data_IF_444008520452
#
_entry.id   IF_444008520452
#
_cell.length_a   1.000
_cell.length_b   1.000
_cell.length_c   1.000
_cell.angle_alpha   90.00
_cell.angle_beta   90.00
_cell.angle_gamma   90.00
#
_symmetry.space_group_name_H-M   'P 1'
#
loop_
_entity.id
_entity.type
_entity.pdbx_description
1 polymer ?
#
# COMPACT_ATOMS: atom_id res chain seq x y z
N UNK A 1 -20.53 35.50 -56.21
CA UNK A 1 -20.69 35.39 -54.78
C UNK A 1 -20.93 33.79 -54.09
N UNK A 2 -19.17 33.67 -53.83
CA UNK A 2 -18.60 32.78 -52.90
C UNK A 2 -18.16 33.51 -51.92
N UNK A 3 -18.53 32.54 -50.36
CA UNK A 3 -18.04 33.19 -49.14
C UNK A 3 -17.43 32.17 -48.76
N UNK A 4 -15.88 32.11 -48.52
CA UNK A 4 -15.11 31.29 -47.81
C UNK A 4 -15.11 31.14 -46.43
N UNK A 5 -15.31 30.09 -45.89
CA UNK A 5 -15.67 30.21 -44.27
C UNK A 5 -14.31 29.86 -43.87
N UNK A 6 -13.04 30.68 -43.62
CA UNK A 6 -11.89 30.00 -42.57
C UNK A 6 -12.51 29.78 -41.44
N UNK A 7 -12.56 28.53 -40.94
CA UNK A 7 -12.46 27.80 -39.67
C UNK A 7 -10.72 28.07 -38.69
N UNK A 8 -11.01 28.99 -38.22
CA UNK A 8 -9.86 29.36 -37.02
C UNK A 8 -9.74 28.26 -35.79
N UNK A 9 -8.32 28.47 -35.66
CA UNK A 9 -8.00 27.53 -34.27
C UNK A 9 -9.10 28.10 -32.98
N UNK A 10 -8.95 26.62 -32.37
CA UNK A 10 -8.92 26.67 -30.66
C UNK A 10 -7.91 25.89 -30.17
N UNK A 11 -7.24 26.22 -29.85
CA UNK A 11 -6.18 25.53 -28.97
C UNK A 11 -6.66 25.66 -27.42
N UNK A 12 -7.07 24.39 -27.15
CA UNK A 12 -7.38 24.57 -25.78
C UNK A 12 -6.21 24.14 -24.75
N UNK A 13 -5.79 25.38 -24.02
CA UNK A 13 -4.75 25.03 -22.83
C UNK A 13 -5.73 24.78 -21.72
N UNK A 14 -5.93 23.80 -21.03
CA UNK A 14 -6.57 23.29 -19.77
C UNK A 14 -4.99 23.54 -18.71
N UNK A 15 -5.20 24.69 -18.57
CA UNK A 15 -4.04 25.26 -17.54
C UNK A 15 -5.29 24.83 -16.15
N UNK A 16 -5.01 24.17 -15.34
CA UNK A 16 -5.43 23.57 -13.94
C UNK A 16 -4.20 23.11 -12.70
N UNK A 17 -3.91 24.47 -12.17
CA UNK A 17 -3.56 24.26 -10.96
C UNK A 17 -4.26 23.84 -9.66
N UNK A 18 -3.40 22.89 -8.73
CA UNK A 18 -3.87 21.66 -7.82
C UNK A 18 -3.28 22.87 -6.91
N UNK A 19 -3.89 23.50 -5.76
CA UNK A 19 -3.73 24.35 -5.18
C UNK A 19 -3.34 23.47 -3.63
N UNK A 20 -1.90 23.75 -3.02
CA UNK A 20 -1.74 22.85 -2.10
C UNK A 20 -2.31 24.09 -0.41
N UNK A 21 -3.32 22.87 -0.19
CA UNK A 21 -3.82 23.51 0.78
C UNK A 21 -3.31 22.79 2.12
N UNK A 22 -2.29 23.30 3.04
CA UNK A 22 -2.02 22.66 3.93
C UNK A 22 -2.65 22.58 5.25
N UNK A 23 -3.19 21.08 5.78
CA UNK A 23 -4.21 20.81 6.57
C UNK A 23 -3.43 20.42 8.11
N UNK A 24 -3.15 21.30 8.79
CA UNK A 24 -2.17 21.14 10.52
C UNK A 24 -2.83 20.16 11.22
N UNK A 25 -3.11 19.47 12.03
CA UNK A 25 -3.68 18.63 12.73
C UNK A 25 -3.06 18.31 13.92
N UNK A 26 -3.03 18.71 15.01
CA UNK A 26 -2.52 18.83 16.00
C UNK A 26 -3.12 17.82 17.20
N UNK A 27 -2.08 16.65 18.32
CA UNK A 27 -2.48 15.93 19.05
C UNK A 27 -4.19 15.88 19.54
N UNK A 28 -4.25 14.41 20.00
CA UNK A 28 -4.55 14.51 21.88
C UNK A 28 -4.12 13.06 22.60
N UNK A 29 -3.52 12.82 23.01
CA UNK A 29 -3.38 11.62 24.40
C UNK A 29 -4.58 11.41 24.77
N UNK A 30 -4.85 9.90 24.96
CA UNK A 30 -5.70 9.04 25.58
C UNK A 30 -5.72 7.90 26.13
N UNK A 31 -4.74 7.68 27.72
CA UNK A 31 -4.54 6.62 28.29
C UNK A 31 -6.03 5.39 28.22
N UNK A 32 -5.27 4.34 28.10
CA UNK A 32 -6.41 2.94 28.95
C UNK A 32 -5.85 2.26 29.48
N UNK A 33 -5.53 2.40 30.39
CA UNK A 33 -5.21 1.23 31.66
C UNK A 33 -6.01 -0.04 32.00
N UNK A 34 -5.88 -0.96 31.88
CA UNK A 34 -7.37 -1.81 32.11
C UNK A 34 -6.69 -3.63 32.39
N UNK A 35 -6.13 -3.74 33.32
CA UNK A 35 -5.62 -4.57 33.63
C UNK A 35 -7.01 -6.01 34.04
N UNK A 36 -7.12 -7.48 33.98
CA UNK A 36 -7.34 -8.37 35.01
C UNK A 36 -8.76 -8.68 34.35
N UNK A 37 -8.55 -10.48 33.88
CA UNK A 37 -8.82 -10.98 34.95
C UNK A 37 -10.26 -11.61 34.80
N UNK A 38 -10.87 -12.96 34.21
CA UNK A 38 -10.03 -14.64 34.58
C UNK A 38 -11.24 -15.41 34.30
N UNK A 39 -10.85 -16.59 33.95
CA UNK A 39 -12.06 -17.82 34.53
C UNK A 39 -12.63 -18.04 33.27
N UNK A 40 -12.73 -19.44 32.62
CA UNK A 40 -12.22 -20.44 32.73
C UNK A 40 -13.20 -21.26 31.88
N UNK A 41 -12.40 -22.49 31.05
CA UNK A 41 -13.64 -23.72 30.84
C UNK A 41 -12.38 -24.78 30.20
N UNK A 42 -12.16 -25.58 31.82
CA UNK A 42 -11.34 -27.19 31.68
C UNK A 42 -12.35 -28.33 30.28
N UNK A 43 -11.42 -28.67 29.86
CA UNK A 43 -11.60 -30.32 29.47
C UNK A 43 -10.40 -30.24 28.71
N UNK A 44 -9.37 -31.89 28.95
CA UNK A 44 -8.19 -32.55 28.96
C UNK A 44 -8.69 -33.51 28.15
N UNK A 45 -8.00 -34.90 27.23
CA UNK A 45 -6.85 -34.75 27.71
C UNK A 45 -5.69 -34.93 26.78
N UNK A 46 -4.65 -34.65 26.84
CA UNK A 46 -3.44 -35.32 26.50
C UNK A 46 -3.16 -35.67 25.05
N UNK A 47 -2.60 -34.93 24.46
CA UNK A 47 -1.78 -34.89 23.18
C UNK A 47 -0.36 -35.05 23.79
N UNK A 48 0.54 -36.08 23.94
CA UNK A 48 2.12 -35.27 24.10
C UNK A 48 2.64 -34.63 22.84
N UNK A 49 2.52 -33.58 22.91
CA UNK A 49 3.81 -33.35 21.20
C UNK A 49 4.94 -33.55 22.01
N UNK A 50 5.85 -33.87 21.10
CA UNK A 50 7.32 -34.21 21.17
C UNK A 50 7.23 -32.48 21.25
N UNK A 51 8.39 -32.19 22.32
CA UNK A 51 9.07 -30.67 22.50
C UNK A 51 9.38 -30.12 21.39
N UNK A 52 9.16 -29.31 20.79
CA UNK A 52 9.57 -28.70 19.39
C UNK A 52 10.36 -27.62 20.19
N UNK A 53 12.16 -28.01 19.15
CA UNK A 53 13.18 -27.55 20.52
C UNK A 53 13.14 -26.31 20.02
N UNK A 54 12.25 -24.96 19.47
CA UNK A 54 12.33 -24.06 18.35
C UNK A 54 11.50 -23.02 19.34
N UNK A 55 10.44 -23.51 20.17
CA UNK A 55 9.32 -22.93 20.97
C UNK A 55 10.36 -21.32 21.52
N UNK A 56 11.51 -21.08 21.82
CA UNK A 56 12.34 -20.10 22.37
C UNK A 56 13.04 -18.82 21.24
N UNK A 57 12.23 -18.97 20.02
CA UNK A 57 13.04 -18.03 18.99
C UNK A 57 12.22 -16.05 19.53
N UNK A 58 13.68 -16.02 20.73
CA UNK A 58 13.57 -14.63 21.30
C UNK A 58 13.50 -13.47 20.09
N UNK A 59 12.16 -13.04 20.10
CA UNK A 59 11.90 -11.74 19.38
C UNK A 59 12.39 -10.66 18.82
N UNK A 60 13.65 -10.74 19.66
CA UNK A 60 14.60 -9.46 19.39
C UNK A 60 15.49 -10.27 18.77
N UNK A 61 15.70 -11.14 17.89
CA UNK A 61 16.59 -12.04 17.68
C UNK A 61 17.21 -11.06 16.23
N UNK A 62 18.29 -9.87 16.31
CA UNK A 62 18.47 -8.99 14.86
C UNK A 62 18.73 -10.08 13.98
N UNK A 63 17.55 -9.82 12.90
CA UNK A 63 18.24 -10.81 11.50
C UNK A 63 19.35 -10.53 10.88
N UNK A 64 20.06 -11.52 10.80
CA UNK A 64 21.27 -11.56 9.94
C UNK A 64 21.39 -10.19 8.98
N UNK A 65 22.57 -9.60 8.90
CA UNK A 65 22.51 -8.45 7.21
C UNK A 65 22.90 -9.66 6.54
N UNK A 66 21.95 -9.45 5.25
CA UNK A 66 22.70 -10.24 3.95
C UNK A 66 23.94 -9.81 3.32
N UNK A 67 24.98 -10.30 2.73
CA UNK A 67 25.86 -9.76 2.10
C UNK A 67 25.23 -9.20 1.15
N UNK A 68 26.05 -8.22 0.17
CA UNK A 68 25.55 -7.76 -0.90
C UNK A 68 25.42 -8.88 -2.10
N UNK A 69 26.12 -9.87 -2.16
CA UNK A 69 26.03 -11.03 -3.11
C UNK A 69 24.95 -11.29 -2.85
N UNK A 70 24.68 -12.02 -1.88
CA UNK A 70 23.33 -12.67 -1.30
C UNK A 70 22.36 -11.56 -1.82
N UNK A 71 22.30 -10.47 -1.56
CA UNK A 71 21.05 -9.54 -1.81
C UNK A 71 21.24 -9.10 -3.56
N UNK A 72 22.09 -9.30 -3.96
CA UNK A 72 22.20 -9.25 -5.44
C UNK A 72 21.34 -10.65 -6.26
N UNK A 73 21.60 -11.62 -5.59
CA UNK A 73 20.93 -12.73 -6.01
C UNK A 73 19.54 -13.12 -5.71
N UNK A 74 19.24 -12.39 -4.33
CA UNK A 74 17.46 -12.21 -3.96
C UNK A 74 17.06 -11.15 -4.84
N UNK A 75 17.88 -10.01 -5.45
CA UNK A 75 17.10 -8.86 -6.33
C UNK A 75 15.98 -9.27 -7.27
N UNK A 76 16.05 -10.41 -8.14
CA UNK A 76 14.78 -10.43 -8.85
C UNK A 76 13.34 -11.16 -8.42
N UNK A 77 14.19 -11.65 -7.04
CA UNK A 77 12.85 -12.50 -6.61
C UNK A 77 12.09 -11.12 -5.72
N UNK A 78 12.75 -10.09 -4.99
CA UNK A 78 12.06 -8.70 -4.72
C UNK A 78 11.64 -7.94 -5.35
N UNK A 79 12.22 -7.52 -7.00
CA UNK A 79 11.26 -7.01 -8.06
C UNK A 79 10.20 -7.89 -8.44
N UNK A 80 9.93 -9.11 -8.90
CA UNK A 80 9.03 -10.05 -8.77
C UNK A 80 7.65 -9.69 -8.25
N UNK A 81 7.90 -9.92 -6.65
CA UNK A 81 7.26 -9.67 -5.73
C UNK A 81 6.23 -8.35 -5.45
N UNK A 82 7.45 -6.71 -6.19
CA UNK A 82 7.02 -5.86 -6.29
C UNK A 82 6.09 -5.36 -7.22
N UNK A 83 6.47 -6.11 -7.94
CA UNK A 83 5.42 -5.60 -9.57
C UNK A 83 4.37 -6.61 -9.60
N UNK A 84 4.35 -7.35 -8.73
CA UNK A 84 3.17 -8.32 -8.41
C UNK A 84 2.12 -7.92 -7.24
N UNK A 85 2.91 -6.62 -6.44
CA UNK A 85 2.10 -6.56 -5.71
C UNK A 85 1.66 -4.77 -6.44
N UNK A 86 1.99 -4.06 -7.22
CA UNK A 86 1.69 -2.98 -8.24
C UNK A 86 0.52 -3.93 -9.01
N UNK A 87 0.40 -4.72 -9.46
CA UNK A 87 -0.44 -5.34 -10.77
C UNK A 87 -2.02 -5.39 -9.83
N UNK A 88 -2.02 -6.29 -8.44
CA UNK A 88 -2.69 -6.20 -7.83
C UNK A 88 -3.62 -4.83 -6.84
N UNK A 89 -2.25 -3.90 -6.97
CA UNK A 89 -2.99 -2.53 -6.22
C UNK A 89 -3.72 -2.12 -7.36
N UNK A 90 -3.47 -2.29 -8.61
CA UNK A 90 -4.17 -2.02 -10.02
C UNK A 90 -5.58 -2.66 -10.25
N UNK A 91 -5.50 -3.93 -9.75
CA UNK A 91 -6.59 -4.51 -9.73
C UNK A 91 -7.82 -4.36 -8.81
N UNK A 92 -7.14 -3.73 -7.77
CA UNK A 92 -8.29 -3.14 -6.18
C UNK A 92 -8.33 -1.74 -6.61
N UNK A 93 -7.53 -1.49 -7.35
CA UNK A 93 -8.17 0.38 -7.64
C UNK A 93 -9.61 0.02 -8.68
N UNK A 94 -9.13 -0.63 -9.67
CA UNK A 94 -10.42 -0.90 -10.47
C UNK A 94 -11.73 -1.19 -10.00
N UNK A 95 -11.49 -2.29 -9.60
CA UNK A 95 -12.35 -2.20 -8.03
C UNK A 95 -13.62 -1.63 -7.51
N UNK A 96 -12.36 -1.13 -6.79
CA UNK A 96 -13.54 0.46 -6.07
C UNK A 96 -13.50 1.05 -7.15
N UNK A 97 -13.74 1.50 -7.88
CA UNK A 97 -14.04 2.66 -8.92
C UNK A 97 -15.36 2.03 -9.47
N UNK A 98 -15.44 0.98 -9.76
CA UNK A 98 -16.85 -0.23 -10.09
C UNK A 98 -17.69 0.26 -8.85
N UNK A 99 -17.14 -0.16 -7.57
CA UNK A 99 -17.90 0.28 -6.59
C UNK A 99 -18.66 1.27 -5.93
N UNK A 100 -17.43 2.32 -6.50
CA UNK A 100 -17.48 4.15 -5.89
C UNK A 100 -19.04 4.31 -7.17
N UNK A 101 -18.68 4.04 -8.39
CA UNK A 101 -19.85 4.11 -9.32
C UNK A 101 -21.52 3.54 -9.08
N UNK A 102 -21.27 2.29 -8.64
CA UNK A 102 -22.72 2.21 -7.65
C UNK A 102 -22.94 2.78 -6.98
N UNK A 103 -21.99 2.81 -5.84
CA UNK A 103 -22.74 3.38 -4.88
C UNK A 103 -23.35 4.98 -4.90
N UNK A 104 -22.82 5.56 -5.78
CA UNK A 104 -23.25 7.27 -6.29
C UNK A 104 -24.19 7.03 -7.11
N UNK A 105 -24.58 5.71 -8.18
CA UNK A 105 -26.07 5.58 -8.51
C UNK A 105 -26.69 4.94 -7.57
N UNK A 106 -26.80 4.42 -6.63
CA UNK A 106 -27.57 4.17 -5.53
C UNK A 106 -27.52 5.64 -4.23
N UNK A 107 -27.20 6.49 -4.74
CA UNK A 107 -27.06 8.05 -3.59
C UNK A 107 -26.47 7.72 -2.51
N UNK A 108 -25.71 6.61 -1.99
CA UNK A 108 -25.12 6.21 -0.80
C UNK A 108 -23.83 7.35 -0.86
N UNK A 109 -23.89 8.46 -0.61
CA UNK A 109 -22.73 9.63 -0.44
C UNK A 109 -21.96 8.64 1.09
N UNK A 110 -22.50 8.04 1.79
CA UNK A 110 -21.57 7.34 3.19
C UNK A 110 -20.36 6.58 2.37
N UNK A 111 -20.92 5.90 1.89
CA UNK A 111 -20.04 4.47 0.80
C UNK A 111 -19.10 5.01 0.01
N UNK A 112 -19.76 6.20 -0.91
CA UNK A 112 -18.37 6.85 -1.70
C UNK A 112 -17.30 7.23 -0.72
N UNK A 113 -17.84 8.20 0.26
CA UNK A 113 -16.74 8.61 0.68
C UNK A 113 -15.59 7.95 1.52
N UNK A 114 -16.20 6.67 2.14
CA UNK A 114 -15.66 5.13 2.44
C UNK A 114 -14.66 4.80 1.42
N UNK A 115 -15.27 4.80 0.13
CA UNK A 115 -14.03 4.20 -0.66
C UNK A 115 -13.19 5.35 -1.21
N UNK A 116 -13.39 6.66 -1.25
CA UNK A 116 -12.40 7.27 -1.74
C UNK A 116 -11.32 7.54 -0.80
N UNK A 117 -11.77 7.32 0.38
CA UNK A 117 -10.61 7.19 1.38
C UNK A 117 -9.62 5.84 1.53
N UNK A 118 -10.70 4.57 0.90
CA UNK A 118 -9.46 3.24 0.41
C UNK A 118 -8.66 3.81 -1.11
N UNK A 119 -9.29 4.50 -1.86
CA UNK A 119 -8.70 4.84 -2.70
C UNK A 119 -7.32 5.73 -2.55
N UNK A 120 -7.36 6.66 -1.59
CA UNK A 120 -6.40 7.10 -1.43
C UNK A 120 -5.08 6.67 -0.56
N UNK A 121 -5.66 5.54 0.08
CA UNK A 121 -4.27 5.00 1.14
C UNK A 121 -3.95 3.82 -0.07
N UNK A 122 -4.85 3.59 -0.93
CA UNK A 122 -3.58 2.88 -1.81
C UNK A 122 -3.37 3.29 -2.93
N UNK A 123 -3.75 4.59 -3.13
CA UNK A 123 -2.83 5.58 -3.97
C UNK A 123 -1.26 5.68 -3.21
N UNK A 124 -1.78 6.18 -1.89
CA UNK A 124 -0.34 6.45 -1.27
C UNK A 124 0.78 5.01 -0.97
N UNK A 125 0.14 4.37 -0.69
CA UNK A 125 0.15 2.59 -0.70
C UNK A 125 1.54 2.49 -2.35
N UNK A 126 0.66 2.86 -3.61
CA UNK A 126 1.27 3.01 -4.43
C UNK A 126 3.02 3.32 -5.00
N UNK A 127 2.51 5.05 -4.51
CA UNK A 127 3.63 5.33 -4.65
C UNK A 127 4.48 4.95 -3.30
N UNK A 128 4.57 4.24 -2.20
CA UNK A 128 5.64 3.57 -1.62
C UNK A 128 6.34 2.85 -1.60
N UNK A 129 5.57 1.81 -2.78
CA UNK A 129 6.08 1.04 -3.24
C UNK A 129 6.82 1.09 -4.60
N UNK A 130 6.55 1.78 -5.13
CA UNK A 130 6.99 2.51 -6.73
C UNK A 130 8.41 3.44 -6.15
N UNK A 131 8.58 3.70 -5.02
CA UNK A 131 9.61 4.84 -4.20
C UNK A 131 10.22 3.64 -3.83
N UNK A 132 10.39 2.40 -3.16
CA UNK A 132 11.01 1.37 -2.72
C UNK A 132 11.71 0.73 -3.65
N UNK A 133 10.60 0.48 -5.17
CA UNK A 133 11.57 -0.13 -6.59
C UNK A 133 12.68 0.50 -7.30
N UNK A 134 12.28 1.73 -7.06
CA UNK A 134 12.99 2.86 -7.63
C UNK A 134 14.50 2.90 -6.58
N UNK A 135 14.23 2.70 -5.49
CA UNK A 135 15.38 2.38 -4.44
C UNK A 135 16.41 1.25 -4.77
N UNK A 136 15.35 -0.10 -4.69
CA UNK A 136 15.88 -1.09 -4.88
C UNK A 136 16.89 -1.21 -6.20
N UNK A 137 16.10 -0.74 -7.51
CA UNK A 137 16.93 -0.75 -8.81
C UNK A 137 18.16 0.19 -8.71
N UNK A 138 18.27 0.60 -8.14
CA UNK A 138 19.18 2.11 -8.18
C UNK A 138 20.35 1.41 -7.44
N UNK A 139 19.99 0.98 -6.14
CA UNK A 139 21.32 0.07 -5.28
C UNK A 139 21.72 -1.18 -6.04
N UNK A 140 20.91 -1.96 -7.13
CA UNK A 140 21.09 -3.33 -7.64
C UNK A 140 22.57 -2.42 -9.05
N UNK A 141 21.83 -1.44 -9.56
CA UNK A 141 22.80 -1.18 -10.40
C UNK A 141 24.01 -0.40 -9.63
N UNK A 142 24.04 -0.28 -8.80
CA UNK A 142 24.99 0.41 -7.92
C UNK A 142 26.33 -0.56 -7.39
N UNK A 143 25.74 -1.72 -7.06
CA UNK A 143 26.29 -2.75 -6.11
C UNK A 143 25.93 -4.10 -6.92
N UNK A 144 25.70 -4.65 -8.06
CA UNK A 144 25.47 -5.88 -8.46
C UNK A 144 25.77 -6.07 -10.13
N UNK A 145 26.62 -5.13 -10.74
CA UNK A 145 27.40 -5.05 -11.60
C UNK A 145 28.86 -5.31 -11.02
N UNK A 146 28.69 -6.85 -11.50
CA UNK A 146 30.16 -7.81 -11.37
C UNK A 146 30.01 -8.45 -11.79
#
# INVERSE_FOLDING_TARGET
MNKKLTLGLASLALAGTVGFGAIASAASNGSRDGRGSSVSTSADPSVSTPADPDANANPTAKRPKLTTEQRCAKSPEIIARVTAKQAKMAERTAALQAKRAEAETAGNTERVARIDERLARLEANSTRVANRLAKAQTWITANCAG
#
